data_IF_224338191889
#
_entry.id   IF_224338191889
#
_cell.length_a   1.000
_cell.length_b   1.000
_cell.length_c   1.000
_cell.angle_alpha   90.00
_cell.angle_beta   90.00
_cell.angle_gamma   90.00
#
_symmetry.space_group_name_H-M   'P 1'
#
loop_
_entity.id
_entity.type
_entity.pdbx_description
1 polymer ?
#
# COMPACT_ATOMS: atom_id res chain seq x y z
N UNK A 1 3.93 4.46 5.09
CA UNK A 1 3.28 3.41 4.75
C UNK A 1 3.35 2.19 5.73
N UNK A 2 2.42 1.87 6.28
CA UNK A 2 2.54 0.32 7.26
C UNK A 2 1.92 -0.64 6.81
N UNK A 3 2.43 -1.53 6.86
CA UNK A 3 2.39 -3.26 6.69
C UNK A 3 3.03 -4.30 7.73
N UNK A 4 1.30 -5.35 7.48
CA UNK A 4 2.45 -6.23 8.67
C UNK A 4 2.21 -7.62 7.84
N UNK A 5 3.27 -8.25 8.42
CA UNK A 5 3.39 -9.70 7.47
C UNK A 5 3.98 -10.34 9.19
N UNK A 6 4.03 -11.84 9.20
CA UNK A 6 4.29 -12.72 10.59
C UNK A 6 4.45 -12.15 11.74
N UNK A 7 3.56 -11.42 12.57
CA UNK A 7 3.15 -10.59 13.49
C UNK A 7 4.22 -9.34 13.63
N UNK A 8 4.67 -8.96 12.33
CA UNK A 8 5.56 -7.75 12.70
C UNK A 8 5.21 -6.63 11.93
N UNK A 9 4.90 -6.09 12.59
CA UNK A 9 4.36 -4.25 11.64
C UNK A 9 5.81 -3.70 11.46
N UNK A 10 5.66 -3.65 9.64
CA UNK A 10 6.70 -2.49 9.39
C UNK A 10 6.08 -1.02 8.64
N UNK A 11 7.28 -0.35 9.26
CA UNK A 11 6.93 1.02 8.97
C UNK A 11 7.86 1.82 7.73
N UNK A 12 7.47 2.48 6.27
CA UNK A 12 8.22 2.24 5.62
C UNK A 12 8.16 4.30 5.83
N UNK A 13 9.34 4.43 5.23
CA UNK A 13 9.67 6.22 5.75
C UNK A 13 10.20 6.31 4.14
N UNK A 14 9.46 7.62 3.71
CA UNK A 14 10.20 8.21 2.84
C UNK A 14 10.41 9.74 3.60
N UNK A 15 11.91 10.26 3.26
CA UNK A 15 12.26 11.90 3.91
C UNK A 15 12.66 12.45 2.21
N UNK A 16 11.55 13.59 2.43
CA UNK A 16 11.60 14.54 1.11
C UNK A 16 13.10 15.63 1.07
N UNK A 17 13.51 15.95 2.22
CA UNK A 17 14.94 16.61 2.44
C UNK A 17 15.37 16.21 3.59
N UNK A 18 17.06 16.62 3.24
CA UNK A 18 17.94 16.28 4.49
C UNK A 18 16.98 17.00 6.00
N UNK A 19 17.61 16.38 6.91
CA UNK A 19 17.35 16.99 8.15
C UNK A 19 16.66 16.34 9.36
N UNK A 20 16.35 16.50 10.15
CA UNK A 20 15.70 15.89 11.58
C UNK A 20 14.20 15.67 11.26
N UNK A 21 13.83 14.34 12.04
CA UNK A 21 12.59 13.87 11.83
C UNK A 21 12.47 13.56 12.71
N UNK A 22 10.94 13.36 13.15
CA UNK A 22 10.31 12.73 14.50
C UNK A 22 9.45 11.83 14.39
N UNK A 23 9.45 10.47 14.50
CA UNK A 23 8.45 9.28 14.74
C UNK A 23 8.01 9.01 16.09
N UNK A 24 6.73 8.90 15.89
CA UNK A 24 5.85 8.38 17.08
C UNK A 24 5.15 7.70 17.33
N UNK A 25 5.25 6.58 18.03
CA UNK A 25 3.89 5.44 17.89
C UNK A 25 3.31 5.40 19.14
N UNK A 26 2.09 5.38 18.90
CA UNK A 26 1.31 5.24 20.22
C UNK A 26 0.33 3.85 19.55
N UNK A 27 0.06 2.94 20.93
CA UNK A 27 -0.28 1.75 20.65
C UNK A 27 -1.15 1.60 22.00
N UNK A 28 -2.16 0.76 22.21
CA UNK A 28 -2.55 -0.19 23.16
C UNK A 28 -2.91 -1.43 23.04
N UNK A 29 -2.79 -2.09 23.94
CA UNK A 29 -3.07 -3.80 23.90
C UNK A 29 -4.37 -4.21 23.64
N UNK A 30 -4.59 -4.74 22.51
CA UNK A 30 -6.05 -5.14 22.21
C UNK A 30 -7.22 -5.47 23.10
N UNK A 31 -6.64 -5.95 24.01
CA UNK A 31 -7.86 -6.29 25.13
C UNK A 31 -8.16 -5.28 26.34
N UNK A 32 -7.62 -4.23 25.84
CA UNK A 32 -7.43 -2.69 26.70
C UNK A 32 -8.80 -1.99 26.28
N UNK A 33 -9.90 -1.51 26.90
CA UNK A 33 -10.87 -0.97 26.44
C UNK A 33 -10.74 0.68 26.39
N UNK A 34 -9.56 0.92 26.81
CA UNK A 34 -9.22 2.26 26.63
C UNK A 34 -9.54 2.82 25.42
N UNK A 35 -9.86 4.12 25.30
CA UNK A 35 -9.69 5.58 24.21
C UNK A 35 -9.06 6.32 23.89
N UNK A 36 -7.68 5.87 24.80
CA UNK A 36 -6.34 6.92 24.34
C UNK A 36 -5.02 5.94 24.11
N UNK A 37 -4.59 6.32 23.15
CA UNK A 37 -3.10 5.87 22.48
C UNK A 37 -2.36 6.87 23.38
N UNK A 38 -1.62 5.13 24.44
CA UNK A 38 -0.25 6.07 24.98
C UNK A 38 0.77 6.02 23.93
N UNK A 39 1.59 7.12 24.54
CA UNK A 39 2.52 7.14 23.54
C UNK A 39 4.18 6.06 24.12
N UNK A 40 4.22 5.32 23.17
CA UNK A 40 4.63 3.66 23.52
C UNK A 40 6.34 3.54 23.04
N UNK A 41 6.71 4.51 21.79
CA UNK A 41 8.06 4.63 20.83
C UNK A 41 8.18 6.16 20.78
N UNK A 42 9.41 6.82 20.81
CA UNK A 42 9.55 7.69 19.76
C UNK A 42 10.94 7.38 19.25
N UNK A 43 11.44 8.20 18.17
CA UNK A 43 12.27 8.05 17.67
C UNK A 43 12.90 9.32 17.06
N UNK A 44 14.27 9.63 16.89
CA UNK A 44 14.53 11.03 16.16
C UNK A 44 15.70 10.66 15.14
N UNK A 45 15.27 11.01 14.20
CA UNK A 45 16.03 9.93 12.66
C UNK A 45 16.83 11.49 12.31
N UNK A 46 18.42 11.36 11.99
CA UNK A 46 19.01 12.62 11.12
C UNK A 46 18.90 11.98 9.89
N UNK A 47 18.01 12.73 8.55
CA UNK A 47 18.46 12.08 7.77
C UNK A 47 19.03 13.40 7.01
N UNK A 48 20.17 12.29 6.76
CA UNK A 48 21.47 13.06 5.95
C UNK A 48 21.54 13.16 4.82
N UNK A 49 20.81 12.02 4.03
CA UNK A 49 20.97 12.33 2.30
C UNK A 49 19.24 11.66 2.28
N UNK A 50 18.62 12.18 0.86
CA UNK A 50 16.90 11.84 0.52
C UNK A 50 17.31 11.19 -0.42
N UNK A 51 16.24 10.61 -1.20
CA UNK A 51 16.28 9.95 -2.43
C UNK A 51 15.65 11.50 -3.49
N UNK A 52 16.05 11.40 -4.67
CA UNK A 52 15.93 12.56 -5.67
C UNK A 52 15.94 11.79 -6.70
N UNK A 53 14.24 11.87 -7.36
CA UNK A 53 13.32 12.07 -6.74
C UNK A 53 12.46 11.02 -4.97
N UNK A 54 11.84 11.50 -4.05
CA UNK A 54 11.21 11.25 -3.95
C UNK A 54 9.81 11.09 -3.97
N UNK A 55 9.96 9.90 -4.01
CA UNK A 55 8.01 9.44 -4.30
C UNK A 55 7.37 9.30 -3.34
N UNK A 56 5.90 9.59 -2.91
CA UNK A 56 4.93 9.15 -1.90
C UNK A 56 4.26 7.37 -1.93
N UNK A 57 4.70 7.10 -1.24
CA UNK A 57 3.86 5.76 -1.07
C UNK A 57 2.29 5.75 -1.54
N UNK A 58 1.77 4.24 -1.78
CA UNK A 58 0.32 4.45 -2.44
C UNK A 58 -0.56 4.86 -0.86
N UNK A 59 -1.36 5.47 -1.14
CA UNK A 59 -1.95 6.10 0.09
C UNK A 59 -3.52 4.58 0.24
N UNK A 60 -3.01 4.90 2.50
CA UNK A 60 -3.61 3.39 2.53
C UNK A 60 -5.47 3.93 3.10
N UNK A 61 -6.16 2.88 2.39
CA UNK A 61 -7.88 3.14 3.22
C UNK A 61 -7.66 1.95 4.39
N UNK A 62 -8.74 2.60 5.05
CA UNK A 62 -8.82 2.24 6.35
C UNK A 62 -9.46 0.12 6.10
N UNK A 63 -9.20 -0.35 5.23
CA UNK A 63 -9.22 -1.37 4.73
C UNK A 63 -8.43 -2.32 4.97
N UNK A 64 -6.88 -1.70 4.25
CA UNK A 64 -5.37 -1.75 4.66
C UNK A 64 -5.16 -1.93 5.76
N UNK A 65 -4.94 -3.38 6.77
CA UNK A 65 -4.98 -3.13 8.12
C UNK A 65 -4.84 -5.19 8.34
N UNK A 66 -4.30 -5.35 9.35
CA UNK A 66 -4.33 -6.47 9.81
C UNK A 66 -4.09 -8.01 8.58
N UNK A 67 -2.64 -7.86 8.56
CA UNK A 67 -1.79 -9.11 7.13
C UNK A 67 -1.84 -8.30 6.02
N UNK A 68 -2.22 -7.37 5.51
CA UNK A 68 -2.16 -6.62 4.01
C UNK A 68 -0.48 -6.32 4.10
N UNK A 69 -0.09 -6.92 3.16
CA UNK A 69 1.70 -6.43 2.90
C UNK A 69 1.38 -6.29 1.48
N UNK A 70 2.46 -5.31 1.26
CA UNK A 70 3.14 -4.76 -0.34
C UNK A 70 4.15 -5.53 -0.57
N UNK A 71 4.49 -6.63 -1.71
CA UNK A 71 5.92 -6.60 -2.40
C UNK A 71 6.12 -5.99 -3.39
N UNK A 72 5.15 -5.35 -4.48
CA UNK A 72 5.36 -4.58 -5.08
C UNK A 72 4.14 -4.13 -5.95
N UNK A 73 3.91 -3.12 -6.90
CA UNK A 73 4.66 -2.08 -6.50
C UNK A 73 4.69 -1.10 -5.21
N UNK A 74 5.65 -0.54 -4.72
CA UNK A 74 5.95 -0.44 -4.00
C UNK A 74 5.52 1.45 -4.01
N UNK A 75 5.90 2.12 -5.17
CA UNK A 75 5.60 2.85 -5.87
C UNK A 75 5.26 3.14 -6.86
N UNK A 76 4.31 3.93 -7.69
CA UNK A 76 4.50 4.35 -8.99
C UNK A 76 4.20 6.04 -9.39
N UNK A 77 5.65 5.81 -10.22
CA UNK A 77 6.53 7.15 -10.52
C UNK A 77 6.53 7.29 -11.89
N UNK A 78 6.97 8.59 -12.35
CA UNK A 78 7.44 9.05 -13.64
C UNK A 78 8.37 8.13 -13.93
N UNK A 79 9.40 7.98 -13.17
CA UNK A 79 10.60 6.62 -13.58
C UNK A 79 10.24 5.03 -13.83
N UNK A 80 8.99 4.81 -13.33
CA UNK A 80 8.71 3.30 -12.87
C UNK A 80 8.27 3.32 -14.88
N UNK A 81 8.60 2.00 -15.10
CA UNK A 81 8.28 1.54 -16.40
C UNK A 81 6.83 0.87 -16.40
N UNK A 82 6.30 1.70 -16.86
CA UNK A 82 4.52 1.73 -16.51
C UNK A 82 3.88 0.55 -17.75
N UNK A 83 4.96 0.08 -18.68
CA UNK A 83 4.09 -0.89 -19.70
C UNK A 83 3.79 -2.44 -19.25
N UNK A 84 4.80 -2.92 -17.80
CA UNK A 84 4.39 -4.37 -17.34
C UNK A 84 4.91 -4.21 -15.88
N UNK A 85 3.61 -3.35 -15.72
CA UNK A 85 4.08 -3.19 -13.90
C UNK A 85 3.48 -4.70 -12.78
N UNK A 86 4.16 -5.10 -11.95
CA UNK A 86 4.49 -6.18 -11.29
C UNK A 86 3.39 -5.98 -10.02
N UNK A 87 2.51 -6.29 -10.04
CA UNK A 87 1.75 -6.62 -8.42
C UNK A 87 2.07 -7.59 -8.15
N UNK A 88 2.31 -7.72 -6.93
CA UNK A 88 2.37 -8.90 -5.58
C UNK A 88 1.90 -8.10 -4.28
N UNK A 89 0.59 -8.89 -4.00
CA UNK A 89 0.33 -8.20 -3.08
C UNK A 89 -0.43 -9.78 -1.89
N UNK A 90 -0.18 -9.72 -0.45
CA UNK A 90 -1.10 -10.12 0.57
C UNK A 90 -1.91 -9.81 0.97
N UNK A 91 -3.22 -10.10 0.40
CA UNK A 91 -4.26 -10.03 1.00
C UNK A 91 -5.38 -10.77 1.91
N UNK A 92 -5.16 -11.06 3.12
CA UNK A 92 -6.11 -12.00 3.71
C UNK A 92 -7.05 -12.23 3.87
N UNK A 93 -7.43 -13.47 3.26
CA UNK A 93 -9.64 -13.63 3.25
C UNK A 93 -10.02 -13.05 2.54
N UNK A 94 -9.00 -12.57 1.17
CA UNK A 94 -9.60 -11.88 0.09
C UNK A 94 -9.94 -13.16 -1.11
N UNK A 95 -11.58 -13.25 -1.40
CA UNK A 95 -11.40 -13.97 -2.48
C UNK A 95 -11.12 -13.55 -3.94
N UNK A 96 -10.79 -12.06 -4.05
CA UNK A 96 -10.73 -11.51 -5.35
C UNK A 96 -9.84 -10.09 -5.13
N UNK A 97 -8.73 -9.87 -6.01
CA UNK A 97 -7.71 -8.89 -6.08
C UNK A 97 -7.83 -8.06 -7.68
N UNK A 98 -8.35 -7.20 -7.45
CA UNK A 98 -8.10 -6.36 -8.81
C UNK A 98 -7.21 -4.98 -9.08
N UNK A 99 -6.58 -4.44 -9.85
CA UNK A 99 -5.99 -3.27 -10.19
C UNK A 99 -7.28 -2.38 -10.96
N UNK A 100 -7.31 -1.81 -11.07
CA UNK A 100 -8.83 -0.84 -11.21
C UNK A 100 -8.00 0.50 -11.82
N UNK A 101 -8.38 1.08 -13.05
CA UNK A 101 -7.61 2.69 -13.60
C UNK A 101 -9.01 2.53 -14.65
N UNK A 102 -9.77 4.28 -14.12
CA UNK A 102 -10.43 4.85 -15.88
C UNK A 102 -11.66 3.33 -16.00
N UNK A 103 -12.27 2.81 -15.09
CA UNK A 103 -12.71 2.00 -15.30
C UNK A 103 -12.45 0.23 -15.69
N UNK A 104 -11.22 0.63 -16.28
CA UNK A 104 -10.56 -0.67 -16.36
C UNK A 104 -10.21 -1.60 -15.52
N UNK A 105 -10.77 -3.21 -15.05
CA UNK A 105 -10.39 -4.26 -14.14
C UNK A 105 -9.30 -5.18 -14.51
N UNK A 106 -8.08 -5.07 -13.95
CA UNK A 106 -7.08 -5.91 -14.23
C UNK A 106 -7.38 -6.86 -12.87
N UNK A 107 -7.51 -8.00 -12.91
CA UNK A 107 -7.45 -8.85 -11.69
C UNK A 107 -5.88 -9.74 -11.81
N UNK A 108 -6.11 -9.76 -10.38
CA UNK A 108 -4.61 -10.55 -9.87
C UNK A 108 -5.11 -12.04 -9.70
N UNK A 109 -3.77 -13.14 -10.06
CA UNK A 109 -4.38 -14.36 -9.99
C UNK A 109 -3.51 -14.72 -8.67
N UNK A 110 -4.16 -15.36 -7.49
CA UNK A 110 -3.57 -16.22 -6.36
C UNK A 110 -3.09 -17.89 -6.59
N UNK A 111 -2.00 -18.50 -5.98
CA UNK A 111 -1.67 -19.93 -6.26
C UNK A 111 -2.46 -20.75 -4.85
N UNK A 112 -3.50 -20.42 -4.80
CA UNK A 112 -4.02 -21.34 -3.53
C UNK A 112 -3.86 -20.63 -2.61
N UNK A 113 -2.96 -19.30 -2.03
CA UNK A 113 -2.91 -18.67 -1.06
C UNK A 113 -3.03 -17.25 -0.94
N UNK A 114 -2.38 -16.31 0.21
CA UNK A 114 -3.00 -15.08 -0.03
C UNK A 114 -2.85 -14.34 -0.49
N UNK A 115 -1.70 -14.76 -1.31
CA UNK A 115 -0.51 -13.49 -2.15
C UNK A 115 -1.33 -13.84 -3.44
N UNK A 116 -1.67 -12.46 -3.81
CA UNK A 116 -2.28 -12.41 -5.31
C UNK A 116 -1.30 -12.17 -6.17
N UNK A 117 -1.08 -11.90 -7.33
CA UNK A 117 -0.17 -11.70 -8.19
C UNK A 117 -0.38 -11.17 -9.81
N UNK A 118 0.16 -10.71 -10.61
CA UNK A 118 -0.09 -10.48 -11.90
C UNK A 118 0.49 -9.28 -12.27
N UNK A 119 0.09 -8.57 -13.67
CA UNK A 119 0.97 -7.16 -14.19
C UNK A 119 -0.56 -6.50 -15.07
N UNK A 120 0.21 -5.55 -15.25
CA UNK A 120 -0.67 -4.58 -15.71
C UNK A 120 0.29 -3.70 -16.65
N UNK A 121 -0.51 -2.78 -17.71
CA UNK A 121 0.26 -1.86 -18.72
C UNK A 121 -0.79 -0.61 -18.25
N UNK A 122 0.29 -0.09 -17.89
CA UNK A 122 -0.64 1.30 -17.03
C UNK A 122 0.08 2.64 -18.06
N UNK A 123 1.31 2.35 -18.97
CA UNK A 123 1.65 3.23 -19.82
C UNK A 123 0.51 4.13 -20.65
N UNK A 124 -0.67 3.91 -21.09
CA UNK A 124 -1.46 4.76 -21.85
C UNK A 124 -2.03 5.73 -20.73
N UNK A 125 -1.57 5.74 -19.60
CA UNK A 125 -1.68 6.63 -18.74
C UNK A 125 -0.99 7.15 -17.86
N UNK A 126 0.25 7.42 -18.19
CA UNK A 126 1.32 8.21 -18.06
C UNK A 126 0.89 9.59 -18.34
N UNK A 127 1.62 11.00 -17.58
CA UNK A 127 1.37 12.25 -17.55
C UNK A 127 -0.53 12.99 -17.63
N UNK A 128 -1.39 11.79 -17.06
CA UNK A 128 -3.19 12.21 -17.09
C UNK A 128 -3.25 12.04 -15.74
N UNK A 129 -2.35 12.05 -14.42
CA UNK A 129 -3.11 12.15 -13.41
C UNK A 129 -4.01 11.17 -13.12
N UNK A 130 -4.02 9.94 -13.41
CA UNK A 130 -4.90 8.87 -13.40
C UNK A 130 -4.99 8.78 -12.00
N UNK A 131 -5.90 7.75 -11.40
CA UNK A 131 -5.87 7.17 -10.00
C UNK A 131 -5.50 5.79 -10.66
N UNK A 132 -4.88 4.87 -9.75
CA UNK A 132 -5.00 3.61 -9.62
C UNK A 132 -5.10 2.82 -8.26
N UNK A 133 -6.06 2.10 -8.56
CA UNK A 133 -6.03 1.97 -7.42
C UNK A 133 -6.30 0.06 -7.00
N UNK A 134 -5.72 -0.72 -6.36
CA UNK A 134 -5.87 -1.65 -5.30
C UNK A 134 -7.21 -2.55 -4.71
N UNK A 135 -7.74 -2.76 -5.43
CA UNK A 135 -9.04 -3.17 -4.80
C UNK A 135 -9.25 -4.78 -4.14
N UNK A 136 -10.02 -5.18 -3.18
CA UNK A 136 -10.22 -6.50 -2.89
C UNK A 136 -11.47 -6.80 -2.50
N UNK A 137 -12.06 -8.05 -2.95
CA UNK A 137 -13.09 -8.58 -2.52
C UNK A 137 -13.17 -9.58 -1.34
N UNK A 138 -14.03 -9.64 -0.52
CA UNK A 138 -14.23 -10.46 0.61
C UNK A 138 -15.40 -11.30 1.05
N UNK A 139 -16.16 -10.72 0.63
CA UNK A 139 -17.77 -11.69 0.40
C UNK A 139 -17.76 -12.25 -0.71
N UNK A 140 -19.43 -12.52 -0.33
CA UNK A 140 -20.00 -14.14 -1.23
C UNK A 140 -20.41 -13.06 -2.75
N UNK A 141 -20.53 -11.59 -2.75
CA UNK A 141 -21.13 -10.59 -3.61
C UNK A 141 -20.13 -10.88 -4.26
N UNK A 142 -19.57 -11.50 -5.75
CA UNK A 142 -18.28 -10.66 -6.63
C UNK A 142 -18.00 -9.81 -7.10
N UNK A 143 -19.87 -9.08 -6.96
CA UNK A 143 -19.21 -7.50 -7.37
C UNK A 143 -18.83 -6.26 -6.30
N UNK A 144 -18.76 -6.96 -5.32
CA UNK A 144 -18.53 -5.93 -4.26
C UNK A 144 -17.12 -5.51 -3.76
N UNK A 145 -16.36 -4.77 -4.48
CA UNK A 145 -15.01 -4.46 -3.75
C UNK A 145 -14.85 -3.46 -2.79
N UNK A 146 -14.02 -3.39 -2.06
CA UNK A 146 -13.32 -1.86 -1.22
C UNK A 146 -11.84 -2.02 -1.49
N UNK A 147 -11.52 -0.56 -1.76
CA UNK A 147 -10.74 0.56 -1.58
C UNK A 147 -9.34 -0.39 -1.26
N UNK A 148 -8.13 -0.67 -1.10
CA UNK A 148 -7.10 -0.99 -0.35
C UNK A 148 -6.27 -0.06 -0.33
N UNK A 149 -5.42 0.25 -1.54
CA UNK A 149 -4.11 0.92 -1.56
C UNK A 149 -4.63 2.09 -3.23
N UNK A 150 -4.06 2.91 -2.86
CA UNK A 150 -4.55 4.48 -3.94
C UNK A 150 -2.80 5.16 -4.77
N UNK A 151 -3.22 4.71 -5.69
CA UNK A 151 -1.67 5.48 -6.28
C UNK A 151 -1.85 6.36 -7.34
N UNK A 152 -1.27 7.71 -7.64
CA UNK A 152 -1.35 8.49 -9.05
C UNK A 152 -0.32 8.10 -9.92
N UNK A 153 -0.40 8.06 -11.16
CA UNK A 153 0.19 8.46 -12.19
C UNK A 153 0.04 9.80 -12.81
N UNK A 154 0.82 10.17 -12.84
CA UNK A 154 1.23 11.76 -13.42
C UNK A 154 1.89 11.95 -14.67
#
# INVERSE_FOLDING_TARGET
FTQIKDGVVQLLLHFPSPGWYKLQIYALPLSDPSKSLPNVYNYLIHCTKTLNPCFPFPKQYVQWKDGCYLYEPLNLCESTKLTHVKWRVLIPHAKQVAVVVDDEWTHLENKGGPVFEGTCNLNQYRGKDKKVTLNANFGEDESKYSTMLEYHIK
#
